data_IF_836219743868
#
_entry.id   IF_836219743868
#
_cell.length_a   1.000
_cell.length_b   1.000
_cell.length_c   1.000
_cell.angle_alpha   90.00
_cell.angle_beta   90.00
_cell.angle_gamma   90.00
#
_symmetry.space_group_name_H-M   'P 1'
#
loop_
_entity.id
_entity.type
_entity.pdbx_description
1 polymer ?
#
# COMPACT_ATOMS: atom_id res chain seq x y z
N UNK A 1 -10.03 26.95 -13.13
CA UNK A 1 -9.43 26.32 -13.45
C UNK A 1 -9.65 24.94 -12.92
N UNK A 2 -10.21 23.95 -13.60
CA UNK A 2 -10.88 22.75 -13.14
C UNK A 2 -9.54 22.03 -12.64
N UNK A 3 -10.00 21.49 -11.16
CA UNK A 3 -8.50 20.68 -10.72
C UNK A 3 -9.30 18.81 -11.02
N UNK A 4 -9.05 18.31 -12.17
CA UNK A 4 -9.15 17.20 -11.95
C UNK A 4 -7.52 16.44 -11.75
N UNK A 5 -7.35 15.83 -10.90
CA UNK A 5 -6.22 14.77 -10.30
C UNK A 5 -6.84 13.43 -10.25
N UNK A 6 -6.52 12.73 -11.37
CA UNK A 6 -7.03 11.48 -11.33
C UNK A 6 -6.03 10.63 -10.50
N UNK A 7 -6.17 10.69 -8.97
CA UNK A 7 -5.03 9.70 -7.97
C UNK A 7 -5.24 8.32 -8.47
N UNK A 8 -4.21 7.89 -9.07
CA UNK A 8 -3.80 6.58 -9.35
C UNK A 8 -3.67 5.82 -8.36
N UNK A 9 -4.62 5.05 -7.65
CA UNK A 9 -3.62 4.28 -6.23
C UNK A 9 -4.67 2.90 -6.61
N UNK A 10 -3.87 1.74 -5.65
CA UNK A 10 -3.74 0.40 -5.73
C UNK A 10 -4.58 -0.34 -4.23
N UNK A 11 -5.78 0.90 -3.95
CA UNK A 11 -6.48 0.17 -2.75
C UNK A 11 -7.56 -0.84 -3.02
N UNK A 12 -7.35 -1.79 -2.61
CA UNK A 12 -8.66 -2.78 -2.66
C UNK A 12 -8.43 -3.88 -4.48
N UNK A 13 -6.98 -2.78 -5.18
CA UNK A 13 -6.42 -3.83 -6.39
C UNK A 13 -5.79 -5.00 -6.39
N UNK A 14 -6.50 -5.92 -6.74
CA UNK A 14 -6.33 -7.24 -6.48
C UNK A 14 -5.61 -7.78 -8.58
N UNK A 15 -4.94 -8.76 -8.54
CA UNK A 15 -4.57 -9.19 -9.54
C UNK A 15 -4.45 -10.73 -9.24
N UNK A 16 -4.86 -11.85 -10.70
CA UNK A 16 -5.29 -13.08 -10.74
C UNK A 16 -3.85 -13.19 -11.43
N UNK A 17 -3.12 -14.16 -11.08
CA UNK A 17 -1.97 -14.65 -11.14
C UNK A 17 -2.25 -16.00 -12.44
N UNK A 18 -1.13 -16.00 -13.57
CA UNK A 18 -1.87 -17.51 -13.91
C UNK A 18 -0.59 -18.40 -13.35
N UNK A 19 -1.53 -19.53 -13.20
CA UNK A 19 -1.14 -20.92 -12.36
C UNK A 19 -1.80 -22.65 -13.03
N UNK A 20 -1.04 -22.78 -12.14
CA UNK A 20 -1.40 -24.60 -12.62
C UNK A 20 -2.89 -25.22 -12.36
N UNK A 21 -3.38 -26.03 -12.72
CA UNK A 21 -5.02 -26.18 -12.75
C UNK A 21 -4.82 -26.80 -11.53
N UNK A 22 -5.47 -26.14 -10.52
CA UNK A 22 -6.42 -26.68 -9.03
C UNK A 22 -5.38 -25.92 -7.98
N UNK A 23 -5.09 -24.90 -8.37
CA UNK A 23 -4.91 -23.36 -7.44
C UNK A 23 -5.09 -22.29 -7.94
N UNK A 24 -5.68 -21.52 -7.14
CA UNK A 24 -5.76 -20.30 -7.07
C UNK A 24 -4.85 -18.91 -6.79
N UNK A 25 -3.58 -18.36 -7.50
CA UNK A 25 -2.86 -17.68 -7.04
C UNK A 25 -3.61 -15.99 -7.58
N UNK A 26 -3.55 -15.25 -6.30
CA UNK A 26 -4.14 -14.13 -5.97
C UNK A 26 -2.89 -12.82 -6.13
N UNK A 27 -2.18 -11.66 -6.58
CA UNK A 27 -2.14 -11.04 -6.34
C UNK A 27 -2.58 -9.53 -5.75
N UNK A 28 -2.01 -9.04 -4.26
CA UNK A 28 -3.43 -7.94 -3.69
C UNK A 28 -2.30 -6.75 -3.19
N UNK A 29 -2.70 -5.70 -3.40
CA UNK A 29 -1.66 -4.78 -2.48
C UNK A 29 -2.05 -3.90 -1.74
N UNK A 30 -1.88 -4.03 -0.08
CA UNK A 30 -2.33 -3.52 0.99
C UNK A 30 -1.03 -2.01 1.14
N UNK A 31 -2.29 -1.00 1.69
CA UNK A 31 -2.05 0.13 2.23
C UNK A 31 -1.39 0.03 3.22
N UNK A 32 0.30 0.75 3.53
CA UNK A 32 0.47 0.62 5.21
C UNK A 32 -0.23 1.61 6.06
N UNK A 33 -0.75 1.27 7.20
CA UNK A 33 -0.95 2.15 8.23
C UNK A 33 -0.61 3.49 8.40
N UNK A 34 1.01 3.50 8.48
CA UNK A 34 1.02 5.01 8.72
C UNK A 34 2.41 4.97 8.11
N UNK A 35 2.45 6.77 7.75
CA UNK A 35 3.51 6.90 6.55
C UNK A 35 4.30 7.99 7.35
N UNK A 36 5.45 7.90 7.75
CA UNK A 36 6.17 9.27 7.95
C UNK A 36 6.59 10.31 6.68
N UNK A 37 6.20 11.27 7.04
CA UNK A 37 5.90 12.65 5.88
C UNK A 37 7.29 13.50 6.80
N UNK A 38 8.36 13.35 6.10
CA UNK A 38 9.33 14.36 6.55
C UNK A 38 10.13 15.55 5.09
N UNK A 39 10.25 16.54 5.70
CA UNK A 39 10.51 17.86 5.09
C UNK A 39 9.54 18.38 4.44
N UNK A 40 10.11 18.90 3.23
CA UNK A 40 8.73 20.05 2.41
C UNK A 40 8.50 21.22 3.12
N UNK A 41 7.82 21.99 2.55
CA UNK A 41 6.73 23.34 2.43
C UNK A 41 5.77 22.64 2.70
N UNK A 42 4.67 23.58 3.33
CA UNK A 42 3.23 23.59 3.43
C UNK A 42 2.65 23.02 2.37
N UNK A 43 3.39 23.48 1.14
CA UNK A 43 2.08 23.02 -0.09
C UNK A 43 2.20 21.49 -0.66
N UNK A 44 4.04 21.24 -0.72
CA UNK A 44 4.22 20.09 -0.47
C UNK A 44 3.90 19.13 -0.23
N UNK A 45 3.94 19.52 1.55
CA UNK A 45 3.31 18.68 2.37
C UNK A 45 2.03 18.27 2.33
N UNK A 46 1.19 19.04 2.41
CA UNK A 46 -0.37 19.23 2.03
C UNK A 46 -0.70 18.43 0.90
N UNK A 47 0.43 18.51 -0.32
CA UNK A 47 -0.11 17.62 -1.07
C UNK A 47 0.06 16.02 -1.52
N UNK A 48 1.28 15.81 -0.75
CA UNK A 48 1.41 14.69 -0.34
C UNK A 48 0.36 13.96 0.58
N UNK A 49 0.16 14.28 1.91
CA UNK A 49 -0.94 14.51 2.48
C UNK A 49 -2.29 14.15 1.88
N UNK A 50 -2.58 14.58 1.27
CA UNK A 50 -3.89 14.20 0.20
C UNK A 50 -4.29 13.35 -0.21
N UNK A 51 -2.61 12.96 -0.87
CA UNK A 51 -2.59 11.16 -2.24
C UNK A 51 -2.60 10.44 -0.82
N UNK A 52 -1.98 10.61 0.35
CA UNK A 52 -1.70 9.26 1.29
C UNK A 52 -2.89 9.49 1.89
N UNK A 53 -4.13 10.49 2.67
CA UNK A 53 -5.33 9.87 2.79
C UNK A 53 -6.03 9.35 2.11
N UNK A 54 -6.35 9.64 0.54
CA UNK A 54 -7.12 9.27 -0.26
C UNK A 54 -7.22 7.53 -0.58
N UNK A 55 -5.53 7.25 -0.20
CA UNK A 55 -5.28 6.10 0.10
C UNK A 55 -5.96 4.63 0.79
N UNK A 56 -6.05 5.46 1.85
CA UNK A 56 -6.41 5.19 3.23
C UNK A 56 -5.46 4.87 4.31
N UNK A 57 -4.38 5.78 4.24
CA UNK A 57 -3.02 5.97 4.98
C UNK A 57 -3.36 7.15 5.74
N UNK A 58 -2.67 6.81 6.83
CA UNK A 58 -2.65 7.63 7.88
C UNK A 58 -1.22 8.66 7.78
N UNK A 59 -0.76 9.83 7.75
CA UNK A 59 0.24 10.51 8.14
C UNK A 59 0.92 10.85 9.26
N UNK A 60 1.96 10.68 9.63
CA UNK A 60 2.81 10.68 10.75
C UNK A 60 3.53 11.77 10.87
N UNK A 61 3.37 12.79 11.45
CA UNK A 61 5.16 14.26 11.18
C UNK A 61 5.25 14.47 12.49
N UNK A 62 6.64 15.35 12.74
CA UNK A 62 6.87 15.72 13.61
C UNK A 62 6.52 16.98 14.26
N UNK A 63 7.14 17.50 15.30
CA UNK A 63 6.23 18.66 15.93
C UNK A 63 6.49 19.87 15.11
N UNK A 64 7.63 20.29 14.77
CA UNK A 64 7.95 21.20 13.89
C UNK A 64 7.87 21.26 12.09
N UNK A 65 7.16 20.25 12.00
CA UNK A 65 6.70 19.97 10.81
C UNK A 65 5.53 20.89 10.15
N UNK A 66 5.11 21.72 8.89
CA UNK A 66 4.52 22.84 8.47
C UNK A 66 3.16 22.07 8.63
N UNK A 67 2.98 20.81 9.05
CA UNK A 67 1.38 20.48 8.81
C UNK A 67 1.12 20.14 10.64
N UNK A 68 1.81 20.08 11.59
CA UNK A 68 2.02 20.00 12.78
C UNK A 68 0.28 20.41 13.52
N UNK A 69 0.65 21.52 13.12
CA UNK A 69 -0.59 22.57 13.67
C UNK A 69 -1.84 22.51 13.19
N UNK A 70 -2.11 20.96 12.21
CA UNK A 70 -3.55 20.76 11.42
C UNK A 70 -4.17 19.81 12.05
N UNK A 71 -3.32 18.62 13.06
CA UNK A 71 -3.38 17.54 13.69
C UNK A 71 -4.86 17.86 14.08
N UNK A 72 -5.32 18.61 15.00
CA UNK A 72 -6.95 18.23 16.15
C UNK A 72 -7.50 18.26 14.13
N UNK A 73 -7.41 19.05 13.66
CA UNK A 73 -8.80 19.01 12.37
C UNK A 73 -8.62 18.00 11.42
N UNK A 74 -7.59 17.48 11.32
CA UNK A 74 -6.69 16.06 10.75
C UNK A 74 -6.95 14.84 11.14
N UNK A 75 -7.32 15.11 12.23
CA UNK A 75 -7.68 13.36 12.88
C UNK A 75 -8.37 12.27 12.29
N UNK A 76 -7.33 11.13 12.63
CA UNK A 76 -7.33 10.17 12.05
C UNK A 76 -6.78 9.87 10.41
N UNK A 77 -6.60 11.36 10.31
CA UNK A 77 -5.16 11.49 8.99
C UNK A 77 -4.08 11.76 8.87
N UNK A 78 -4.14 12.79 10.35
CA UNK A 78 -2.53 13.49 10.34
C UNK A 78 -2.55 12.52 11.82
N UNK A 79 -1.21 12.51 12.32
CA UNK A 79 -0.60 11.95 13.68
C UNK A 79 0.84 12.90 14.06
N UNK A 80 0.72 13.29 15.21
CA UNK A 80 2.03 14.12 15.19
C UNK A 80 2.84 13.36 16.52
N UNK A 81 4.36 13.31 16.27
CA UNK A 81 4.89 12.30 17.00
C UNK A 81 6.45 13.39 16.97
N UNK A 82 6.85 13.33 18.59
CA UNK A 82 8.08 13.54 18.62
C UNK A 82 9.18 12.91 18.40
N UNK A 83 9.13 11.60 18.17
CA UNK A 83 10.20 10.84 17.64
C UNK A 83 9.61 9.64 16.52
N UNK A 84 9.28 10.45 15.20
CA UNK A 84 8.45 9.51 14.24
C UNK A 84 9.77 8.08 13.51
N UNK A 85 10.58 8.49 13.83
CA UNK A 85 11.95 7.64 13.44
C UNK A 85 11.91 6.74 14.26
N UNK A 86 11.66 6.65 15.61
CA UNK A 86 11.56 5.71 16.53
C UNK A 86 10.39 4.70 16.47
N UNK A 87 9.40 5.33 15.71
CA UNK A 87 8.19 4.58 16.15
C UNK A 87 7.60 2.91 15.11
N UNK A 88 7.70 1.60 15.55
CA UNK A 88 7.66 0.50 15.38
C UNK A 88 6.72 0.51 14.17
N UNK A 89 5.13 0.99 14.26
CA UNK A 89 4.35 1.30 13.67
C UNK A 89 4.60 1.75 12.31
N UNK A 90 5.85 2.85 11.77
CA UNK A 90 5.86 3.48 10.85
C UNK A 90 6.55 2.09 9.72
N UNK A 91 6.07 2.01 8.31
CA UNK A 91 7.15 1.17 7.73
C UNK A 91 7.55 2.05 6.54
N UNK A 92 7.17 3.34 6.33
CA UNK A 92 7.79 3.62 5.16
C UNK A 92 8.20 5.53 5.51
N UNK A 93 9.19 5.91 4.77
CA UNK A 93 9.51 7.54 4.86
C UNK A 93 8.87 8.24 3.35
N UNK A 94 8.07 9.10 3.49
CA UNK A 94 8.27 9.80 2.60
C UNK A 94 9.14 10.99 2.38
N UNK A 95 9.89 11.17 2.05
CA UNK A 95 11.52 12.75 2.27
C UNK A 95 10.54 13.38 1.29
N UNK A 96 10.16 14.77 1.43
CA UNK A 96 9.93 16.11 0.66
C UNK A 96 11.39 16.82 0.40
N UNK A 97 12.32 16.68 1.10
CA UNK A 97 13.58 17.49 1.25
C UNK A 97 14.69 15.94 0.95
N UNK A 98 15.95 16.54 0.31
CA UNK A 98 17.02 15.40 1.09
C UNK A 98 16.82 15.03 2.55
N UNK A 99 17.09 13.25 3.00
CA UNK A 99 16.79 13.65 4.16
C UNK A 99 18.13 13.26 4.83
N UNK A 100 18.18 14.54 6.21
CA UNK A 100 19.40 14.37 6.53
C UNK A 100 20.64 13.48 7.10
N UNK A 101 21.68 13.03 6.88
CA UNK A 101 22.29 12.29 7.05
C UNK A 101 22.13 11.45 8.80
N UNK A 102 21.99 12.18 9.60
CA UNK A 102 21.27 11.47 11.22
C UNK A 102 20.33 11.19 10.85
N UNK A 103 19.00 11.73 10.30
CA UNK A 103 17.66 11.12 10.23
C UNK A 103 17.72 9.36 9.29
N UNK A 104 18.98 9.30 8.83
CA UNK A 104 19.13 7.78 8.43
C UNK A 104 20.11 7.26 9.08
N UNK A 105 20.41 7.85 9.97
CA UNK A 105 21.46 6.98 10.98
C UNK A 105 20.69 6.48 12.00
N UNK A 106 19.53 7.00 12.35
CA UNK A 106 18.76 6.89 13.08
C UNK A 106 17.76 5.83 12.80
N UNK A 107 17.49 5.61 11.57
CA UNK A 107 16.44 4.80 11.30
C UNK A 107 17.24 3.68 10.86
N UNK A 108 18.25 3.43 10.66
CA UNK A 108 19.28 2.16 10.17
C UNK A 108 19.72 1.61 12.03
N UNK A 109 19.62 2.33 13.04
CA UNK A 109 19.87 2.36 14.33
C UNK A 109 18.59 1.27 14.92
N UNK A 110 17.53 1.94 14.26
CA UNK A 110 16.14 1.31 14.70
C UNK A 110 16.14 -0.24 14.68
N UNK A 111 15.60 -0.40 16.01
CA UNK A 111 15.26 -2.17 16.19
C UNK A 111 14.00 -2.11 15.53
N UNK A 112 13.80 -3.46 14.19
CA UNK A 112 12.31 -3.79 14.02
C UNK A 112 12.59 -4.06 12.44
N UNK A 113 11.35 -4.10 11.88
CA UNK A 113 11.97 -3.70 10.23
C UNK A 113 12.18 -2.75 9.84
N UNK A 114 13.22 -2.76 8.46
CA UNK A 114 13.85 -1.35 7.89
C UNK A 114 12.22 -0.56 7.12
N UNK A 115 12.84 1.20 7.79
CA UNK A 115 11.71 1.42 6.72
C UNK A 115 12.60 1.66 5.10
N UNK A 116 11.31 1.47 4.71
CA UNK A 116 11.77 1.93 3.06
C UNK A 116 11.48 3.66 2.80
N UNK A 117 12.37 4.11 2.48
CA UNK A 117 12.48 5.71 2.23
C UNK A 117 12.36 5.87 0.90
N UNK A 118 11.03 6.76 0.17
CA UNK A 118 10.61 7.37 -1.06
C UNK A 118 10.98 8.53 -0.89
N UNK A 119 11.87 9.07 -2.28
CA UNK A 119 12.07 10.18 -2.37
C UNK A 119 11.04 10.62 -3.42
N UNK A 120 10.34 11.98 -2.53
CA UNK A 120 9.48 12.46 -3.38
C UNK A 120 9.20 13.94 -3.40
N UNK A 121 10.70 14.52 -3.68
CA UNK A 121 10.83 15.90 -3.60
C UNK A 121 10.97 16.55 -4.67
N UNK A 122 9.86 15.29 -5.97
CA UNK A 122 9.15 15.82 -7.43
C UNK A 122 8.05 15.49 -7.55
N UNK A 123 7.27 15.08 -6.14
CA UNK A 123 5.87 14.79 -6.24
C UNK A 123 6.26 13.35 -5.39
N UNK A 124 5.10 12.58 -5.25
CA UNK A 124 4.84 11.56 -4.29
C UNK A 124 4.37 10.65 -5.63
N UNK A 125 5.39 9.30 -5.93
CA UNK A 125 4.92 8.17 -6.57
C UNK A 125 4.11 7.65 -5.40
N UNK A 126 2.39 7.67 -5.62
CA UNK A 126 2.00 6.61 -4.65
C UNK A 126 1.86 5.40 -4.44
N UNK A 127 2.20 4.57 -5.47
CA UNK A 127 2.15 3.42 -5.76
C UNK A 127 3.17 2.74 -5.34
N UNK A 128 4.44 3.08 -4.78
CA UNK A 128 5.82 2.95 -4.26
C UNK A 128 5.16 2.52 -2.71
N UNK A 129 3.93 2.98 -2.20
CA UNK A 129 4.05 2.96 -0.97
C UNK A 129 2.99 1.28 -0.59
N UNK A 130 2.48 1.40 -1.66
CA UNK A 130 1.68 -0.15 -1.36
C UNK A 130 2.65 -1.23 -1.50
N UNK A 131 1.86 -2.25 -0.15
CA UNK A 131 2.62 -3.75 0.10
C UNK A 131 1.87 -5.10 -0.76
N UNK A 132 3.00 -5.36 -0.98
CA UNK A 132 2.52 -6.29 -2.09
C UNK A 132 1.95 -7.73 -1.16
N UNK A 133 0.89 -8.32 -1.40
CA UNK A 133 1.00 -9.80 -0.96
C UNK A 133 0.00 -10.82 -1.83
N UNK A 134 1.29 -11.76 -2.03
CA UNK A 134 0.81 -12.88 -3.07
C UNK A 134 -0.37 -14.13 -1.91
N UNK A 135 -1.41 -14.09 -2.50
CA UNK A 135 -1.91 -15.73 -1.92
C UNK A 135 -2.19 -16.51 -2.57
N UNK A 136 -1.56 -18.11 -2.62
CA UNK A 136 -1.66 -19.06 -3.43
C UNK A 136 -2.74 -19.83 -2.61
N UNK A 137 -3.59 -20.34 -3.05
CA UNK A 137 -4.58 -21.17 -2.49
C UNK A 137 -4.80 -22.82 -3.22
N UNK A 138 -4.52 -23.94 -2.98
CA UNK A 138 -4.58 -25.46 -3.45
C UNK A 138 -6.66 -25.40 -3.16
N UNK A 139 -7.20 -25.16 -4.18
CA UNK A 139 -8.74 -25.64 -4.24
C UNK A 139 -8.82 -27.11 -4.66
N UNK A 140 -8.08 -28.00 -4.34
CA UNK A 140 -8.44 -29.69 -4.49
C UNK A 140 -9.15 -30.05 -3.71
N UNK A 141 -10.32 -30.17 -3.63
CA UNK A 141 -11.48 -30.90 -2.80
C UNK A 141 -11.39 -32.51 -2.55
N UNK A 142 -10.95 -32.58 -1.42
CA UNK A 142 -10.92 -34.58 -0.89
C UNK A 142 -9.64 -35.10 -2.10
N UNK A 143 -8.88 -34.36 -3.06
CA UNK A 143 -7.78 -34.72 -3.69
C UNK A 143 -8.35 -34.80 -4.89
N UNK A 144 -9.45 -34.56 -5.59
CA UNK A 144 -9.82 -34.07 -6.86
C UNK A 144 -9.58 -32.55 -6.83
N UNK A 145 -9.68 -32.27 -8.30
CA UNK A 145 -9.67 -30.37 -8.93
C UNK A 145 -11.38 -30.99 -9.92
N UNK A 146 -12.00 -29.73 -9.35
CA UNK A 146 -13.21 -29.36 -9.48
C UNK A 146 -13.22 -29.29 -11.02
N UNK A 147 -12.50 -28.49 -11.41
CA UNK A 147 -12.56 -27.90 -13.00
C UNK A 147 -11.77 -29.01 -13.72
N UNK A 148 -10.79 -29.62 -13.02
CA UNK A 148 -10.57 -31.34 -14.46
C UNK A 148 -11.79 -32.01 -14.44
N UNK A 149 -12.41 -32.03 -13.33
CA UNK A 149 -13.84 -32.78 -13.12
C UNK A 149 -14.92 -32.24 -14.57
N UNK A 150 -14.85 -31.07 -13.96
CA UNK A 150 -16.41 -30.59 -15.03
C UNK A 150 -15.37 -30.14 -16.61
N UNK A 151 -14.17 -29.88 -16.73
CA UNK A 151 -13.72 -30.33 -18.27
C UNK A 151 -13.74 -31.30 -18.97
N UNK A 152 -13.59 -32.75 -17.88
CA UNK A 152 -13.90 -33.74 -18.50
C UNK A 152 -15.27 -34.61 -18.50
N UNK A 153 -16.51 -33.79 -17.96
CA UNK A 153 -17.46 -34.35 -18.21
C UNK A 153 -18.24 -33.39 -18.94
N UNK A 154 -18.16 -32.11 -19.39
CA UNK A 154 -18.74 -31.45 -19.78
C UNK A 154 -18.85 -32.01 -21.58
N UNK A 155 -18.11 -32.81 -21.90
CA UNK A 155 -18.83 -33.05 -23.38
C UNK A 155 -19.53 -34.28 -23.64
N UNK A 156 -20.30 -34.91 -22.13
CA UNK A 156 -20.87 -35.71 -22.21
C UNK A 156 -22.69 -35.11 -22.29
N UNK A 157 -22.50 -33.89 -21.90
CA UNK A 157 -23.29 -33.24 -21.46
C UNK A 157 -24.54 -32.88 -22.94
N UNK A 158 -23.52 -32.21 -23.64
CA UNK A 158 -23.71 -31.87 -25.13
C UNK A 158 -24.63 -33.14 -26.06
N UNK A 159 -24.32 -33.93 -25.76
CA UNK A 159 -24.60 -35.69 -26.17
C UNK A 159 -25.78 -36.28 -25.78
N UNK A 160 -26.33 -36.17 -24.85
CA UNK A 160 -27.40 -36.40 -23.80
C UNK A 160 -28.28 -35.09 -23.95
N UNK A 161 -28.39 -34.08 -24.59
CA UNK A 161 -29.20 -33.08 -24.71
C UNK A 161 -30.02 -33.15 -26.04
N UNK A 162 -29.48 -34.18 -27.47
CA UNK A 162 -30.21 -34.06 -28.73
C UNK A 162 -31.06 -35.21 -28.73
N UNK A 163 -31.65 -35.56 -28.19
CA UNK A 163 -33.00 -36.50 -27.82
C UNK A 163 -34.23 -35.74 -27.56
#
# INVERSE_FOLDING_TARGET
MAGESKIHNLRHAQARLDGSVGEENTLTWRSPKHIWINGGDQEHALAALIQIAAAGMQAVVAYDHPLAGWHTRLNGILRVSSHPEQQTFVSHLVSLDLPQPQTKMDLAARKGAVVRVIDARQGLDLLQLFEETAHSTDTTIAGCNPELLAATFAPMQDTLRQD
#
